data_IF_780545947185
#
_entry.id   IF_780545947185
#
_cell.length_a   1.000
_cell.length_b   1.000
_cell.length_c   1.000
_cell.angle_alpha   90.00
_cell.angle_beta   90.00
_cell.angle_gamma   90.00
#
_symmetry.space_group_name_H-M   'P 1'
#
loop_
_entity.id
_entity.type
_entity.pdbx_description
1 polymer ?
#
# COMPACT_ATOMS: atom_id res chain seq x y z
N UNK A 1 -7.44 -11.37 13.39
CA UNK A 1 -7.63 -10.91 11.98
C UNK A 1 -9.46 -10.19 12.23
N UNK A 2 -10.10 -10.68 13.33
CA UNK A 2 -11.00 -9.22 13.63
C UNK A 2 -10.55 -8.07 14.31
N UNK A 3 -9.97 -8.43 15.26
CA UNK A 3 -8.75 -7.43 15.71
C UNK A 3 -8.35 -6.02 14.53
N UNK A 4 -7.48 -6.87 13.75
CA UNK A 4 -6.90 -6.43 12.49
C UNK A 4 -7.90 -5.61 11.49
N UNK A 5 -9.07 -6.40 11.23
CA UNK A 5 -10.05 -5.81 10.46
C UNK A 5 -10.39 -4.28 11.16
N UNK A 6 -11.16 -4.43 12.23
CA UNK A 6 -11.60 -3.32 13.05
C UNK A 6 -10.43 -2.24 13.32
N UNK A 7 -9.19 -2.81 13.84
CA UNK A 7 -8.23 -1.06 13.66
C UNK A 7 -8.37 -0.73 12.43
N UNK A 8 -7.82 -1.63 10.87
CA UNK A 8 -7.69 -1.19 9.65
C UNK A 8 -9.20 -0.21 9.56
N UNK A 9 -10.23 -0.76 9.34
CA UNK A 9 -11.21 0.10 9.11
C UNK A 9 -11.53 1.70 10.43
N UNK A 10 -11.18 1.34 11.47
CA UNK A 10 -11.23 2.59 12.67
C UNK A 10 -10.16 3.46 11.91
N UNK A 11 -8.72 3.39 11.55
CA UNK A 11 -8.06 3.99 10.81
C UNK A 11 -8.31 5.05 9.26
N UNK A 12 -8.74 4.05 8.48
CA UNK A 12 -9.29 4.53 7.37
C UNK A 12 -10.73 5.55 7.29
N UNK A 13 -11.63 5.10 8.62
CA UNK A 13 -12.65 6.38 9.01
C UNK A 13 -11.91 8.04 9.66
N UNK A 14 -10.90 7.55 10.47
CA UNK A 14 -10.05 8.76 10.91
C UNK A 14 -9.09 9.55 9.54
N UNK A 15 -8.33 8.75 8.65
CA UNK A 15 -8.51 9.52 7.42
C UNK A 15 -9.20 10.25 6.73
N UNK A 16 -10.47 9.18 6.37
CA UNK A 16 -11.92 9.32 6.06
C UNK A 16 -12.25 10.92 6.16
N UNK A 17 -11.95 11.42 7.70
CA UNK A 17 -13.11 12.53 8.69
C UNK A 17 -12.07 13.53 8.18
N UNK A 18 -10.29 13.19 8.49
CA UNK A 18 -9.58 14.56 8.33
C UNK A 18 -9.69 15.04 7.15
N UNK A 19 -9.95 14.13 5.81
CA UNK A 19 -9.81 14.63 4.40
C UNK A 19 -11.16 15.05 4.08
N UNK A 20 -11.91 15.08 4.76
CA UNK A 20 -13.46 14.97 4.26
C UNK A 20 -13.55 16.42 3.16
N UNK A 21 -12.94 17.23 3.83
CA UNK A 21 -12.67 18.57 3.33
C UNK A 21 -12.49 18.70 1.90
N UNK A 22 -11.25 17.50 1.78
CA UNK A 22 -10.64 18.00 0.32
C UNK A 22 -11.42 16.81 -0.76
N UNK A 23 -11.57 15.88 -0.07
CA UNK A 23 -12.10 14.68 -1.07
C UNK A 23 -13.73 15.91 -1.45
N UNK A 24 -14.38 16.57 -0.77
CA UNK A 24 -15.59 17.21 -1.08
C UNK A 24 -15.34 18.15 -2.21
N UNK A 25 -14.03 18.58 -2.87
CA UNK A 25 -13.61 19.74 -3.31
C UNK A 25 -12.85 19.31 -4.22
N UNK A 26 -11.91 18.02 -4.73
CA UNK A 26 -11.91 17.40 -5.44
C UNK A 26 -13.10 16.76 -6.21
N UNK A 27 -13.62 16.02 -5.81
CA UNK A 27 -14.68 14.91 -6.03
C UNK A 27 -15.78 15.11 -5.23
N UNK A 28 -16.95 15.72 -5.99
CA UNK A 28 -17.87 15.45 -5.54
C UNK A 28 -18.63 14.68 -5.13
N UNK A 29 -18.74 13.64 -6.84
CA UNK A 29 -19.41 12.42 -7.21
C UNK A 29 -18.98 11.36 -6.30
N UNK A 30 -17.23 11.22 -6.16
CA UNK A 30 -16.73 10.64 -5.12
C UNK A 30 -16.41 9.15 -6.22
N UNK A 31 -15.90 9.40 -7.56
CA UNK A 31 -15.82 8.96 -8.37
C UNK A 31 -14.27 8.66 -8.89
N UNK A 32 -13.70 9.05 -8.10
CA UNK A 32 -12.17 9.42 -8.73
C UNK A 32 -11.06 9.00 -7.26
N UNK A 33 -11.56 8.85 -5.85
CA UNK A 33 -10.55 9.09 -4.87
C UNK A 33 -11.01 7.98 -4.35
N UNK A 34 -11.75 6.87 -4.75
CA UNK A 34 -11.23 5.23 -4.63
C UNK A 34 -10.13 4.60 -4.07
N UNK A 35 -9.28 5.26 -5.46
CA UNK A 35 -7.61 4.61 -5.20
C UNK A 35 -6.82 5.37 -3.99
N UNK A 36 -7.54 6.04 -3.45
CA UNK A 36 -6.85 6.73 -1.86
C UNK A 36 -7.23 5.50 -0.70
N UNK A 37 -8.15 4.42 -0.78
CA UNK A 37 -8.27 4.15 0.16
C UNK A 37 -8.33 2.25 -0.29
N UNK A 38 -8.43 1.92 -1.25
CA UNK A 38 -7.78 0.67 -1.81
C UNK A 38 -6.75 1.10 -3.38
N UNK A 39 -6.38 0.00 -3.16
CA UNK A 39 -5.27 -0.53 -4.70
C UNK A 39 -6.24 -0.97 -5.63
N UNK A 40 -5.94 -0.67 -6.64
CA UNK A 40 -6.92 -1.39 -8.32
C UNK A 40 -5.50 -1.88 -9.13
N UNK A 41 -5.83 -2.73 -9.78
CA UNK A 41 -4.92 -3.19 -10.89
C UNK A 41 -4.88 -2.26 -11.95
N UNK A 42 -3.94 -2.09 -12.93
CA UNK A 42 -4.03 -1.69 -13.95
C UNK A 42 -4.82 -2.06 -15.05
N UNK A 43 -5.74 -1.29 -15.78
CA UNK A 43 -6.44 -1.91 -16.31
C UNK A 43 -5.58 -2.90 -17.66
N UNK A 44 -4.47 -2.35 -17.97
CA UNK A 44 -3.53 -3.13 -19.06
C UNK A 44 -3.05 -4.40 -18.34
N UNK A 45 -3.12 -5.00 -16.59
CA UNK A 45 -2.96 -5.99 -16.54
C UNK A 45 -4.09 -7.01 -16.49
N UNK A 46 -3.56 -8.44 -16.86
CA UNK A 46 -4.43 -9.66 -16.53
C UNK A 46 -4.56 -9.73 -15.03
N UNK A 47 -5.12 -10.34 -14.46
CA UNK A 47 -5.62 -10.97 -13.12
C UNK A 47 -4.81 -12.20 -12.51
N UNK A 48 -4.34 -12.75 -13.38
CA UNK A 48 -2.87 -13.46 -13.64
C UNK A 48 -1.71 -12.60 -12.80
N UNK A 49 -1.42 -12.08 -13.81
CA UNK A 49 -0.32 -10.89 -13.77
C UNK A 49 -0.31 -10.27 -12.34
N UNK A 50 -1.40 -10.20 -11.59
CA UNK A 50 -1.87 -9.08 -10.76
C UNK A 50 -1.46 -10.36 -9.68
N UNK A 51 -2.02 -11.05 -9.37
CA UNK A 51 -1.79 -12.06 -8.50
C UNK A 51 -0.52 -12.55 -8.09
N UNK A 52 0.07 -12.82 -9.23
CA UNK A 52 1.48 -13.59 -9.35
C UNK A 52 2.39 -12.45 -8.47
N UNK A 53 2.23 -10.79 -9.18
CA UNK A 53 3.16 -9.65 -8.34
C UNK A 53 2.63 -9.75 -6.79
N UNK A 54 1.57 -9.68 -6.48
CA UNK A 54 0.82 -9.55 -5.10
C UNK A 54 1.58 -10.92 -4.18
N UNK A 55 1.70 -12.03 -4.51
CA UNK A 55 1.98 -13.23 -4.29
C UNK A 55 3.60 -13.24 -3.89
N UNK A 56 4.24 -12.38 -4.92
CA UNK A 56 5.79 -12.43 -4.86
C UNK A 56 6.21 -11.27 -4.00
N UNK A 57 5.39 -10.39 -4.02
CA UNK A 57 5.34 -8.85 -3.04
C UNK A 57 5.25 -9.64 -1.40
N UNK A 58 3.88 -10.69 -1.24
CA UNK A 58 3.83 -10.67 0.28
C UNK A 58 5.01 -11.87 0.55
N UNK A 59 5.29 -12.80 -0.45
CA UNK A 59 6.29 -13.79 0.24
C UNK A 59 7.70 -13.41 0.02
N UNK A 60 8.08 -11.84 -0.24
CA UNK A 60 9.56 -11.26 -0.05
C UNK A 60 9.55 -10.53 1.26
N UNK A 61 7.96 -10.04 1.53
CA UNK A 61 7.64 -9.27 2.77
C UNK A 61 8.06 -10.36 4.08
N UNK A 62 7.32 -11.72 3.95
CA UNK A 62 7.29 -12.76 4.60
C UNK A 62 9.07 -12.71 5.08
N UNK A 63 9.50 -13.13 3.49
CA UNK A 63 10.93 -13.44 4.31
C UNK A 63 11.84 -12.78 4.82
N UNK A 64 11.58 -11.02 4.32
CA UNK A 64 12.96 -10.18 5.11
C UNK A 64 12.17 -9.92 6.29
N UNK A 65 10.94 -10.43 6.97
CA UNK A 65 10.51 -9.89 8.38
C UNK A 65 10.95 -11.26 8.92
N UNK A 66 11.32 -12.28 8.27
CA UNK A 66 11.93 -13.68 9.38
C UNK A 66 13.20 -13.38 9.10
N UNK A 67 14.30 -12.61 7.61
CA UNK A 67 15.80 -12.37 8.31
C UNK A 67 15.64 -11.37 9.20
N UNK A 68 15.23 -10.22 9.76
CA UNK A 68 15.28 -9.27 10.55
C UNK A 68 14.87 -9.31 12.18
N UNK A 69 13.53 -10.90 12.07
CA UNK A 69 13.51 -11.65 13.49
C UNK A 69 14.24 -12.68 13.86
N UNK A 70 14.80 -13.31 12.82
CA UNK A 70 15.76 -14.10 13.48
C UNK A 70 17.12 -13.71 13.53
N UNK A 71 17.29 -14.33 15.24
CA UNK A 71 17.90 -14.16 16.25
C UNK A 71 19.57 -14.86 16.20
N UNK A 72 19.45 -15.98 14.82
CA UNK A 72 20.47 -16.77 14.70
C UNK A 72 21.57 -15.79 13.60
N UNK A 73 20.63 -15.15 13.01
CA UNK A 73 21.34 -14.09 11.88
C UNK A 73 21.27 -12.54 12.14
N UNK A 74 22.16 -12.18 12.84
CA UNK A 74 23.13 -11.22 13.42
C UNK A 74 21.65 -10.19 13.79
N UNK A 75 21.10 -9.95 14.52
CA UNK A 75 19.59 -9.47 14.88
C UNK A 75 19.82 -7.90 15.27
N UNK A 76 18.95 -7.22 14.74
CA UNK A 76 19.30 -5.85 14.74
C UNK A 76 19.20 -5.22 16.21
N UNK A 77 19.07 -6.23 17.16
CA UNK A 77 19.18 -5.43 18.65
C UNK A 77 17.24 -5.20 18.45
N UNK A 78 17.05 -5.01 20.52
CA UNK A 78 15.26 -4.96 20.53
C UNK A 78 15.14 -3.28 20.48
N UNK A 79 15.75 -2.59 20.07
CA UNK A 79 15.54 -1.32 19.75
C UNK A 79 15.66 -0.76 18.17
N UNK A 80 16.52 -1.68 17.52
CA UNK A 80 16.67 -1.41 15.57
C UNK A 80 15.45 -2.05 15.20
N UNK A 81 15.00 -3.07 15.22
CA UNK A 81 13.79 -3.96 14.54
C UNK A 81 12.84 -2.95 14.05
N UNK A 82 12.22 -2.00 14.89
CA UNK A 82 11.40 -1.39 14.53
C UNK A 82 11.89 -0.93 13.09
N UNK A 83 13.20 -0.05 13.06
CA UNK A 83 13.05 1.06 11.46
C UNK A 83 13.75 0.20 10.41
N UNK A 84 14.52 -0.94 10.90
CA UNK A 84 14.48 -2.34 10.00
C UNK A 84 13.07 -2.70 9.39
N UNK A 85 12.31 -2.51 10.21
CA UNK A 85 11.04 -2.75 9.22
C UNK A 85 10.62 -1.40 8.36
N UNK A 86 10.44 -0.50 8.63
CA UNK A 86 10.00 1.08 8.31
C UNK A 86 11.11 0.61 6.66
N UNK A 87 12.81 0.86 6.75
CA UNK A 87 13.22 0.72 6.23
C UNK A 87 12.95 -0.24 4.91
N UNK A 88 12.81 -1.91 5.46
CA UNK A 88 12.18 -2.81 4.59
C UNK A 88 11.14 -2.22 3.95
N UNK A 89 9.71 -2.17 4.75
CA UNK A 89 8.48 -1.71 3.46
C UNK A 89 9.03 -0.53 2.63
N UNK A 90 10.17 0.54 3.12
CA UNK A 90 10.20 1.51 1.87
C UNK A 90 11.04 0.85 0.62
N UNK A 91 11.52 0.03 1.24
CA UNK A 91 12.64 -0.47 -0.07
C UNK A 91 11.13 -1.55 -0.88
N UNK A 92 10.52 -1.95 -0.53
CA UNK A 92 9.31 -2.68 -1.28
C UNK A 92 8.28 -2.02 -2.08
N UNK A 93 8.27 -0.98 -1.05
CA UNK A 93 7.15 0.14 -2.08
C UNK A 93 7.77 0.68 -2.77
N UNK A 94 9.58 1.08 -3.45
CA UNK A 94 10.18 1.54 -4.09
C UNK A 94 9.98 0.38 -5.02
N UNK A 95 10.09 -0.64 -4.94
CA UNK A 95 10.34 -1.58 -6.00
C UNK A 95 9.12 -2.57 -6.67
N UNK A 96 8.09 -2.30 -5.38
CA UNK A 96 6.83 -3.30 -6.46
C UNK A 96 6.12 -1.87 -6.52
N UNK A 97 5.88 -0.78 -6.30
CA UNK A 97 4.73 0.69 -5.97
C UNK A 97 4.56 0.85 -7.28
N UNK A 98 5.13 0.37 -8.66
CA UNK A 98 5.02 1.03 -10.19
C UNK A 98 4.32 0.15 -10.63
N UNK A 99 4.10 -1.24 -10.06
CA UNK A 99 3.75 -2.84 -10.51
C UNK A 99 1.91 -2.67 -10.19
N UNK A 100 1.32 -2.30 -9.09
CA UNK A 100 -0.03 -2.65 -8.44
C UNK A 100 -0.65 -1.63 -7.45
N UNK A 101 0.58 -0.20 -7.38
CA UNK A 101 -0.36 0.53 -6.53
C UNK A 101 -0.01 1.97 -6.79
N UNK A 102 1.12 2.29 -7.66
CA UNK A 102 0.88 3.87 -8.04
C UNK A 102 0.90 4.07 -9.51
N UNK A 103 0.42 3.09 -10.65
CA UNK A 103 0.02 3.70 -12.04
C UNK A 103 -1.48 4.52 -12.35
N UNK A 104 -2.08 4.27 -11.04
CA UNK A 104 -3.52 5.14 -11.36
C UNK A 104 -3.33 6.23 -10.95
N UNK A 105 -2.87 5.95 -9.93
CA UNK A 105 -2.75 7.62 -9.22
C UNK A 105 -1.67 8.89 -10.07
N UNK A 106 -0.72 8.44 -10.92
CA UNK A 106 0.48 8.98 -11.58
C UNK A 106 -0.50 9.25 -13.37
N UNK A 107 -1.59 8.72 -13.38
CA UNK A 107 -2.22 8.42 -14.78
C UNK A 107 -3.29 9.92 -14.69
N UNK A 108 -3.91 9.74 -13.49
CA UNK A 108 -4.81 10.86 -13.30
C UNK A 108 -4.05 12.30 -12.82
N UNK A 109 -2.63 12.39 -12.46
CA UNK A 109 -2.23 13.47 -12.56
C UNK A 109 -1.42 14.05 -13.70
N UNK A 110 -1.69 12.75 -15.04
CA UNK A 110 -1.05 13.04 -16.05
C UNK A 110 -2.04 13.54 -16.96
N UNK A 111 -3.18 13.04 -17.03
CA UNK A 111 -4.45 13.35 -18.09
C UNK A 111 -5.78 13.67 -17.37
N UNK A 112 -5.67 15.23 -17.23
CA UNK A 112 -7.00 15.61 -16.22
C UNK A 112 -8.13 15.67 -16.86
N UNK A 113 -8.31 15.23 -18.64
CA UNK A 113 -9.39 15.27 -19.32
C UNK A 113 -9.93 13.74 -19.05
N UNK A 114 -9.56 12.78 -18.21
CA UNK A 114 -10.74 11.52 -18.27
C UNK A 114 -11.64 11.02 -17.00
N UNK A 115 -12.18 12.23 -16.54
CA UNK A 115 -13.05 12.50 -15.61
C UNK A 115 -14.56 12.45 -16.00
#
# INVERSE_FOLDING_TARGET
MISQLLGAFCGAFVIYVMQYQNLNVIDPHREITQSSFSTYPSDNISNYTAFYTEFIGTAMLVLSIYAITDQRNRPAGPVGSPFAFCLMIMALGMAFGMNTGLHNAQLLLLDPDRG
#
